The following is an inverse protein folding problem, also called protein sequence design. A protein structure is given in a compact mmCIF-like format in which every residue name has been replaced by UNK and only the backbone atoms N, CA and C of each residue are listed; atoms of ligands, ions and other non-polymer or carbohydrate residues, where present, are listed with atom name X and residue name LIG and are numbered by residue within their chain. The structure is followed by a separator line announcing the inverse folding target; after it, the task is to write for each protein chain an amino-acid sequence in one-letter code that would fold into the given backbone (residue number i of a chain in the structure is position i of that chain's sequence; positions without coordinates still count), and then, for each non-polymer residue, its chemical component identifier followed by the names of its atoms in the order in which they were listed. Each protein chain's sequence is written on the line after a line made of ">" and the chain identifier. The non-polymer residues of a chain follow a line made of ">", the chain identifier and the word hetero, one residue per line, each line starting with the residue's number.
data_IF_537186569277
#
_entry.id   IF_537186569277
#
_cell.length_a   1.000
_cell.length_b   1.000
_cell.length_c   1.000
_cell.angle_alpha   90.00
_cell.angle_beta   90.00
_cell.angle_gamma   90.00
#
_symmetry.space_group_name_H-M   'P 1'
#
loop_
_entity.id
_entity.type
_entity.pdbx_description
1 polymer ?
#
# COMPACT_ATOMS: atom_id res chain seq x y z
N UNK A 1 -4.76 -2.51 -30.35
CA UNK A 1 -3.33 -2.81 -30.80
C UNK A 1 -3.56 -4.09 -29.85
N UNK A 2 -3.40 -5.49 -29.85
CA UNK A 2 -3.71 -6.87 -29.36
C UNK A 2 -1.95 -6.67 -28.58
N UNK A 3 -2.21 -6.92 -27.09
CA UNK A 3 -1.09 -6.86 -26.41
C UNK A 3 -0.27 -7.87 -26.50
N UNK A 4 1.07 -8.02 -27.20
CA UNK A 4 1.51 -8.89 -27.53
C UNK A 4 2.11 -9.86 -26.26
N UNK A 5 1.79 -11.09 -25.56
CA UNK A 5 1.97 -12.09 -24.81
C UNK A 5 3.27 -12.43 -25.08
N UNK A 6 3.97 -12.43 -23.98
CA UNK A 6 5.83 -12.78 -23.63
C UNK A 6 5.23 -13.99 -22.57
N UNK A 7 6.06 -15.17 -22.77
CA UNK A 7 5.84 -16.66 -22.18
C UNK A 7 6.94 -16.37 -21.21
N UNK A 8 6.84 -16.56 -19.93
CA UNK A 8 7.86 -16.59 -18.80
C UNK A 8 7.74 -17.85 -17.97
N UNK A 9 8.94 -18.54 -17.82
CA UNK A 9 8.96 -20.02 -16.99
C UNK A 9 9.24 -18.98 -15.64
N UNK A 10 8.79 -19.85 -14.84
CA UNK A 10 8.76 -19.59 -13.25
C UNK A 10 9.01 -20.93 -12.47
N UNK A 11 10.13 -21.53 -11.72
CA UNK A 11 10.26 -22.43 -10.82
C UNK A 11 9.56 -22.19 -9.19
N UNK A 12 8.71 -22.98 -8.77
CA UNK A 12 8.37 -22.86 -7.44
C UNK A 12 8.39 -24.39 -6.31
N UNK A 13 8.64 -24.03 -5.39
CA UNK A 13 8.65 -25.00 -4.37
C UNK A 13 7.35 -25.48 -4.42
N UNK A 14 7.51 -26.72 -4.14
CA UNK A 14 6.35 -27.37 -3.99
C UNK A 14 4.85 -27.38 -3.00
N UNK A 15 5.41 -27.10 -2.20
CA UNK A 15 4.73 -26.04 -0.91
C UNK A 15 3.96 -24.62 -1.28
N UNK A 16 4.86 -23.99 -1.99
CA UNK A 16 3.99 -22.49 -2.64
C UNK A 16 3.52 -23.04 -3.79
N UNK A 17 3.72 -23.92 -4.69
CA UNK A 17 2.83 -24.51 -5.50
C UNK A 17 1.15 -25.08 -5.78
N UNK A 18 1.52 -25.77 -3.62
CA UNK A 18 0.68 -26.46 -3.49
C UNK A 18 -0.71 -24.82 -3.05
N UNK A 19 -0.17 -24.29 -2.17
CA UNK A 19 -0.66 -22.92 -1.76
C UNK A 19 -1.15 -21.86 -2.50
N UNK A 20 -0.57 -22.07 -4.20
CA UNK A 20 -0.88 -20.94 -5.17
C UNK A 20 -2.62 -22.01 -5.61
N UNK A 21 -2.28 -23.30 -5.96
CA UNK A 21 -3.00 -23.89 -6.15
C UNK A 21 -4.56 -23.94 -5.40
N UNK A 22 -4.73 -24.44 -4.17
CA UNK A 22 -5.41 -24.26 -2.88
C UNK A 22 -6.46 -22.53 -3.62
N UNK A 23 -5.23 -21.43 -3.21
CA UNK A 23 -5.90 -20.23 -3.98
C UNK A 23 -6.58 -20.24 -4.74
N UNK A 24 -6.10 -20.69 -6.32
CA UNK A 24 -7.23 -20.40 -7.66
C UNK A 24 -8.22 -21.29 -7.34
N UNK A 25 -8.57 -22.12 -6.72
CA UNK A 25 -9.84 -23.08 -6.43
C UNK A 25 -10.58 -22.30 -5.68
N UNK A 26 -10.28 -21.60 -4.66
CA UNK A 26 -10.99 -20.73 -3.53
C UNK A 26 -11.53 -19.92 -4.86
N UNK A 27 -11.12 -19.02 -5.67
CA UNK A 27 -11.50 -17.51 -6.32
C UNK A 27 -11.73 -18.15 -7.42
N UNK A 28 -11.52 -18.99 -8.04
CA UNK A 28 -12.55 -19.52 -9.19
C UNK A 28 -11.75 -19.31 -10.75
N UNK A 29 -10.58 -18.92 -10.33
CA UNK A 29 -9.33 -18.34 -11.45
C UNK A 29 -9.43 -19.18 -12.37
N UNK A 30 -9.40 -18.68 -13.62
CA UNK A 30 -9.83 -19.53 -14.58
C UNK A 30 -8.44 -20.95 -15.16
N UNK A 31 -7.20 -20.08 -14.71
CA UNK A 31 -6.10 -21.33 -14.73
C UNK A 31 -4.58 -20.36 -13.95
N UNK A 32 -3.44 -21.22 -14.01
CA UNK A 32 -2.46 -20.40 -13.01
C UNK A 32 -1.78 -19.72 -13.52
N UNK A 33 -1.87 -19.54 -14.83
CA UNK A 33 -1.21 -18.16 -15.53
C UNK A 33 -2.02 -16.87 -15.18
N UNK A 34 -3.27 -17.26 -15.05
CA UNK A 34 -4.32 -15.99 -14.99
C UNK A 34 -4.04 -15.47 -13.81
N UNK A 35 -4.14 -16.33 -12.69
CA UNK A 35 -3.79 -16.06 -10.85
C UNK A 35 -2.28 -15.23 -10.83
N UNK A 36 -1.26 -16.13 -11.64
CA UNK A 36 -0.16 -15.40 -11.55
C UNK A 36 -0.08 -14.04 -12.24
N UNK A 37 -0.42 -13.82 -13.17
CA UNK A 37 -0.84 -12.25 -14.07
C UNK A 37 -1.45 -11.58 -12.95
N UNK A 38 -2.72 -12.00 -12.23
CA UNK A 38 -3.70 -11.06 -10.89
C UNK A 38 -2.87 -10.94 -10.42
N UNK A 39 -2.08 -11.76 -9.57
CA UNK A 39 -0.96 -11.30 -8.34
C UNK A 39 0.23 -10.10 -8.85
N UNK A 40 0.78 -10.54 -10.02
CA UNK A 40 1.88 -9.46 -10.37
C UNK A 40 0.83 -8.43 -11.02
N UNK A 41 -0.18 -8.05 -11.53
CA UNK A 41 -0.86 -6.61 -11.33
C UNK A 41 -1.14 -5.81 -10.18
N UNK A 42 -1.64 -6.77 -9.25
CA UNK A 42 -1.90 -6.38 -7.78
C UNK A 42 -0.59 -5.59 -7.53
N UNK A 43 0.45 -6.47 -7.25
CA UNK A 43 1.47 -6.00 -6.46
C UNK A 43 2.52 -4.88 -7.46
N UNK A 44 2.32 -4.82 -8.65
CA UNK A 44 3.19 -4.15 -9.45
C UNK A 44 2.07 -2.76 -9.87
N UNK A 45 0.67 -2.57 -9.99
CA UNK A 45 -0.32 -1.75 -10.05
C UNK A 45 -0.33 -0.67 -9.39
N UNK A 46 0.38 -0.29 -7.79
CA UNK A 46 0.37 0.54 -7.32
C UNK A 46 1.48 1.19 -7.01
N UNK A 47 2.72 0.33 -7.16
CA UNK A 47 3.74 1.26 -6.94
C UNK A 47 5.05 0.92 -7.89
N UNK A 48 4.54 0.00 -9.64
CA UNK A 48 5.43 0.72 -10.59
C UNK A 48 4.48 1.02 -11.90
N UNK A 49 3.26 0.67 -11.99
CA UNK A 49 2.74 1.03 -13.09
C UNK A 49 1.47 2.00 -13.20
N UNK A 50 1.77 2.89 -11.92
CA UNK A 50 0.86 3.83 -11.17
C UNK A 50 1.86 5.24 -11.76
N UNK A 51 1.00 6.14 -12.45
CA UNK A 51 1.38 7.54 -13.00
C UNK A 51 2.36 8.16 -11.94
N UNK A 52 3.23 8.55 -11.82
CA UNK A 52 4.23 8.77 -10.50
C UNK A 52 3.95 10.28 -10.11
N UNK A 53 2.78 11.07 -11.36
CA UNK A 53 2.62 12.50 -10.88
C UNK A 53 1.15 12.40 -10.34
N UNK A 54 0.24 11.51 -10.67
CA UNK A 54 -1.16 10.99 -10.08
C UNK A 54 -1.14 11.77 -8.50
N UNK A 55 -2.61 12.08 -8.28
CA UNK A 55 -2.60 12.50 -6.54
C UNK A 55 -2.78 10.92 -6.34
N UNK A 56 -2.53 10.19 -5.26
CA UNK A 56 -2.90 9.60 -4.68
C UNK A 56 -3.03 9.71 -3.32
N UNK A 57 -3.58 8.43 -2.29
CA UNK A 57 -3.52 8.02 -1.23
C UNK A 57 -3.21 6.95 -0.41
N UNK A 58 -2.52 6.82 0.24
CA UNK A 58 -1.50 5.44 0.73
C UNK A 58 -1.90 5.36 2.49
N UNK A 59 -2.12 4.41 3.19
CA UNK A 59 -2.30 3.48 3.72
C UNK A 59 -0.82 2.58 4.67
N UNK A 60 -0.14 3.10 5.40
CA UNK A 60 1.34 2.86 6.03
C UNK A 60 0.71 2.07 7.38
N UNK A 61 1.16 0.77 7.46
CA UNK A 61 0.96 0.18 8.82
C UNK A 61 2.48 -0.58 9.16
N UNK A 62 2.40 -0.16 10.59
CA UNK A 62 4.12 -0.10 10.90
C UNK A 62 4.19 -0.96 12.45
N UNK A 63 4.61 -2.33 12.57
CA UNK A 63 4.27 -3.19 13.61
C UNK A 63 6.18 -3.05 14.34
N UNK A 64 5.75 -2.76 15.87
CA UNK A 64 7.31 -2.51 16.47
C UNK A 64 6.98 -2.60 17.67
N UNK A 65 8.23 -2.84 18.55
CA UNK A 65 8.00 -2.93 20.10
C UNK A 65 8.70 -1.21 20.76
N UNK A 66 7.46 -1.07 21.38
CA UNK A 66 7.76 0.11 22.43
C UNK A 66 9.14 0.39 23.02
N UNK A 67 9.28 -0.97 23.66
CA UNK A 67 10.30 -1.32 24.44
C UNK A 67 12.06 -1.38 23.53
N UNK A 68 11.90 -1.51 21.92
CA UNK A 68 13.19 -1.00 20.96
C UNK A 68 13.77 0.17 21.45
N UNK A 69 15.00 -0.08 21.62
CA UNK A 69 15.96 1.07 22.24
C UNK A 69 15.32 2.28 20.88
N UNK A 70 15.20 3.00 20.92
CA UNK A 70 15.22 3.97 19.72
C UNK A 70 14.15 4.18 19.01
N UNK A 71 13.38 3.06 18.38
CA UNK A 71 12.78 3.04 17.47
C UNK A 71 11.57 4.22 17.28
N UNK A 72 11.23 4.22 18.44
CA UNK A 72 9.76 5.33 18.45
C UNK A 72 10.65 7.11 18.07
N UNK A 73 11.37 7.37 17.96
CA UNK A 73 12.42 8.55 17.60
C UNK A 73 12.58 8.75 16.78
N UNK A 74 13.16 7.34 15.78
CA UNK A 74 13.35 7.17 14.98
C UNK A 74 12.44 7.49 13.54
N UNK A 75 11.16 6.46 14.34
CA UNK A 75 9.79 6.61 13.20
C UNK A 75 9.15 7.99 13.69
N UNK A 76 9.03 8.79 14.89
CA UNK A 76 8.81 10.26 14.84
C UNK A 76 10.14 11.20 13.93
N UNK A 77 10.86 10.98 14.09
CA UNK A 77 11.77 11.22 12.88
C UNK A 77 11.57 11.20 11.69
N UNK A 78 10.99 10.55 11.17
CA UNK A 78 10.73 9.44 9.67
C UNK A 78 9.41 10.51 9.42
N UNK A 79 8.30 10.06 10.22
CA UNK A 79 7.33 11.06 10.19
C UNK A 79 7.32 11.82 9.87
N UNK A 80 8.39 13.30 10.44
CA UNK A 80 8.93 14.33 10.44
C UNK A 80 8.82 15.10 9.14
N UNK A 81 9.83 14.03 8.42
CA UNK A 81 10.56 14.46 7.18
C UNK A 81 9.11 14.82 6.50
N UNK A 82 7.83 13.11 5.86
CA UNK A 82 6.93 13.69 5.67
C UNK A 82 5.65 14.20 5.79
N UNK A 83 6.17 14.98 7.05
CA UNK A 83 4.66 15.47 7.55
C UNK A 83 3.64 16.48 6.97
N UNK A 84 3.71 17.13 5.67
CA UNK A 84 3.55 17.62 4.56
C UNK A 84 2.66 16.45 4.03
N UNK A 85 2.91 15.41 3.74
CA UNK A 85 1.90 14.26 3.39
C UNK A 85 1.19 13.44 4.08
N UNK A 86 1.47 13.07 5.26
CA UNK A 86 0.75 12.57 6.82
C UNK A 86 -0.94 13.45 6.86
N UNK A 87 -1.87 12.75 6.66
CA UNK A 87 -3.03 13.24 7.56
C UNK A 87 -3.62 13.02 8.27
N UNK A 88 -3.00 11.53 8.60
CA UNK A 88 -3.49 11.15 10.30
C UNK A 88 -2.14 9.93 10.32
N UNK A 89 -2.38 9.74 12.13
CA UNK A 89 -1.68 8.71 12.54
C UNK A 89 -1.95 8.26 13.43
N UNK A 90 -2.77 6.79 13.88
CA UNK A 90 -3.23 6.57 14.90
C UNK A 90 -2.71 5.06 15.53
N UNK A 91 -2.02 5.28 16.89
CA UNK A 91 -1.05 4.53 17.60
C UNK A 91 -2.01 3.53 18.14
N UNK A 92 -2.05 1.74 17.98
CA UNK A 92 -2.54 0.50 19.20
C UNK A 92 -1.57 0.11 19.37
N UNK A 93 -2.13 0.26 21.11
CA UNK A 93 -1.13 -0.67 22.02
C UNK A 93 -1.69 -2.32 21.20
N UNK A 94 -1.08 -3.23 21.24
CA UNK A 94 -1.30 -4.24 21.33
C UNK A 94 -0.58 -5.49 22.61
N UNK A 95 -1.03 -6.18 22.22
CA UNK A 95 -0.51 -7.53 23.27
C UNK A 95 1.01 -7.51 23.39
N UNK A 96 1.52 -7.12 25.14
CA UNK A 96 2.82 -7.25 25.73
C UNK A 96 3.30 -5.44 25.30
N UNK A 97 4.54 -5.69 24.48
CA UNK A 97 5.08 -4.64 24.32
C UNK A 97 4.86 -4.30 22.73
N UNK A 98 4.25 -4.84 22.03
CA UNK A 98 3.98 -4.82 21.03
C UNK A 98 2.91 -3.14 20.74
N UNK A 99 3.37 -2.71 18.97
CA UNK A 99 2.08 -1.29 18.94
C UNK A 99 2.14 -1.20 17.56
N UNK A 100 1.28 -0.80 16.78
CA UNK A 100 1.10 -0.89 15.30
C UNK A 100 0.62 1.01 15.20
N UNK A 101 1.03 0.89 14.44
CA UNK A 101 1.03 2.48 14.18
C UNK A 101 0.27 2.52 12.64
N UNK A 102 -0.73 3.84 12.22
CA UNK A 102 -1.51 2.82 10.71
C UNK A 102 -1.33 4.67 10.70
N UNK A 103 -0.73 5.40 9.31
CA UNK A 103 -0.80 6.18 9.07
C UNK A 103 -1.22 6.43 7.42
N UNK A 104 -2.21 7.27 7.19
CA UNK A 104 -2.89 8.10 5.91
C UNK A 104 -2.15 9.39 5.43
N UNK A 105 -1.87 9.00 4.21
CA UNK A 105 -0.81 9.79 3.35
C UNK A 105 -1.44 10.05 2.15
N UNK A 106 -1.50 11.42 1.97
CA UNK A 106 -1.43 12.32 0.39
C UNK A 106 -0.80 13.06 -0.18
N UNK A 107 -0.48 12.66 -1.50
CA UNK A 107 -0.30 13.61 -1.96
C UNK A 107 0.21 12.96 -3.50
N UNK A 108 1.75 13.12 -4.63
CA UNK A 108 1.74 12.39 -5.36
C UNK A 108 2.54 11.21 -5.49
N UNK A 109 1.85 10.33 -6.24
CA UNK A 109 1.72 8.90 -6.26
C UNK A 109 3.75 8.50 -5.76
N UNK A 110 4.40 8.94 -6.49
CA UNK A 110 5.97 8.72 -6.45
C UNK A 110 6.63 9.17 -4.96
N UNK A 111 6.32 10.32 -4.48
CA UNK A 111 6.53 11.05 -3.33
C UNK A 111 5.66 9.73 -1.81
N UNK A 112 4.43 9.40 -2.32
CA UNK A 112 3.97 8.39 -1.45
C UNK A 112 4.97 7.47 -1.15
N UNK A 113 4.98 6.72 -2.50
CA UNK A 113 5.93 5.65 -2.66
C UNK A 113 7.21 5.64 -1.18
N UNK A 114 7.64 6.78 -1.76
CA UNK A 114 9.04 6.95 -0.71
C UNK A 114 9.18 7.32 0.28
N UNK A 115 7.73 7.90 0.77
CA UNK A 115 7.37 7.92 2.45
C UNK A 115 7.04 6.62 3.25
N UNK A 116 6.23 5.71 1.79
CA UNK A 116 6.02 4.59 2.85
C UNK A 116 7.55 3.59 2.95
N UNK A 117 8.33 3.58 1.44
CA UNK A 117 9.28 2.55 1.88
C UNK A 117 10.51 3.48 2.97
N UNK A 118 10.91 4.53 3.24
CA UNK A 118 11.43 5.36 4.20
C UNK A 118 10.91 5.20 5.53
N UNK A 119 9.09 4.75 6.15
CA UNK A 119 8.66 4.71 7.23
C UNK A 119 8.81 3.02 7.44
N UNK A 120 8.95 2.40 6.27
CA UNK A 120 8.55 1.16 6.86
C UNK A 120 10.24 0.52 7.42
N UNK A 121 11.18 1.10 6.48
CA UNK A 121 12.43 0.82 6.74
C UNK A 121 13.31 1.35 7.43
N UNK A 122 12.25 2.20 8.75
CA UNK A 122 12.81 2.43 9.91
C UNK A 122 13.79 1.32 10.68
N UNK A 123 14.72 1.33 11.11
CA UNK A 123 15.67 0.60 12.11
C UNK A 123 14.80 0.37 13.65
N UNK A 124 14.15 -1.23 13.42
CA UNK A 124 13.80 -1.56 15.10
C UNK A 124 11.98 -2.03 14.30
N UNK A 125 11.59 -1.52 13.39
CA UNK A 125 10.41 -1.77 12.81
C UNK A 125 10.39 -3.60 12.58
N UNK A 126 9.48 -4.26 13.39
CA UNK A 126 9.56 -5.81 12.89
C UNK A 126 8.68 -6.44 11.84
N UNK A 127 7.56 -5.35 11.43
CA UNK A 127 6.85 -5.61 9.92
C UNK A 127 6.21 -3.66 9.62
N UNK A 128 6.37 -3.83 8.05
CA UNK A 128 5.94 -2.82 7.99
C UNK A 128 5.06 -2.97 6.30
N UNK A 129 3.88 -2.72 6.20
CA UNK A 129 3.35 -3.01 5.00
C UNK A 129 2.36 -1.76 4.42
N UNK A 130 2.54 -1.48 3.35
CA UNK A 130 1.22 -0.21 2.81
C UNK A 130 0.48 -0.37 1.93
N UNK A 131 -0.55 -0.06 1.60
CA UNK A 131 -1.27 0.36 0.36
C UNK A 131 -1.40 1.48 -0.16
N UNK A 132 -1.35 1.42 -1.53
CA UNK A 132 -1.60 2.85 -2.20
C UNK A 132 -2.30 2.90 -3.58
N UNK A 133 -3.22 3.93 -3.14
CA UNK A 133 -4.06 3.88 -4.43
C UNK A 133 -4.78 4.82 -5.33
N UNK A 134 -4.58 5.49 -6.70
CA UNK A 134 -4.91 6.34 -7.29
C UNK A 134 -6.16 6.25 -7.28
N UNK A 135 -6.86 7.49 -6.93
CA UNK A 135 -8.44 7.56 -7.31
C UNK A 135 -8.38 8.15 -8.70
N UNK A 136 -9.01 7.02 -9.62
CA UNK A 136 -9.17 7.24 -10.61
C UNK A 136 -10.55 8.40 -10.56
N UNK A 137 -10.75 9.66 -10.66
CA UNK A 137 -11.58 9.96 -10.55
C UNK A 137 -12.38 10.43 -11.82
N UNK A 138 -13.27 9.67 -12.38
CA UNK A 138 -14.13 9.21 -13.82
C UNK A 138 -14.38 10.24 -13.76
N UNK A 139 -13.97 11.17 -15.22
CA UNK A 139 -14.73 12.27 -15.21
C UNK A 139 -16.27 12.57 -15.30
N UNK A 140 -16.56 13.15 -14.15
CA UNK A 140 -17.95 13.02 -14.09
C UNK A 140 -17.89 14.80 -13.26
N UNK A 141 -18.45 15.92 -14.52
CA UNK A 141 -18.99 16.94 -14.71
C UNK A 141 -20.21 17.01 -13.02
N UNK A 142 -19.82 16.66 -11.85
CA UNK A 142 -21.12 17.46 -10.75
C UNK A 142 -20.20 18.59 -10.41
N UNK A 143 -20.91 19.85 -11.07
CA UNK A 143 -21.40 20.81 -10.48
C UNK A 143 -22.77 20.61 -8.96
N UNK A 144 -22.08 20.58 -8.10
CA UNK A 144 -23.25 20.58 -6.75
C UNK A 144 -23.08 22.12 -6.15
N UNK A 145 -23.72 22.84 -6.76
CA UNK A 145 -23.68 24.10 -6.37
C UNK A 145 -24.76 23.77 -5.19
N UNK A 146 -24.40 23.97 -3.49
CA UNK A 146 -24.75 24.17 -2.11
C UNK A 146 -25.78 25.70 -2.63
N UNK A 147 -27.41 25.60 -3.10
CA UNK A 147 -27.84 26.67 -2.59
C UNK A 147 -28.06 26.99 -0.71
N UNK A 148 -27.03 27.95 -0.81
CA UNK A 148 -27.08 28.68 0.66
C UNK A 148 -28.41 29.36 0.50
N UNK A 149 -29.75 29.39 1.42
CA UNK A 149 -30.72 29.74 1.92
C UNK A 149 -30.44 30.81 2.97
N UNK A 150 -30.82 32.36 2.79
CA UNK A 150 -30.23 33.36 4.16
C UNK A 150 -31.65 33.15 4.80
N UNK A 151 -30.85 33.37 5.70
CA UNK A 151 -31.63 33.57 7.09
C UNK A 151 -30.77 34.32 8.03
#
# INVERSE_FOLDING_TARGET
>A
MPSRVVRLGVSLEPELLQALDRWISSRNSASRSEALRSLIRKELSDTVLGDPSADAVATVMILYRHTAYGVQRRLTSAQHRWGEHIRSATHFHLQGDACLEVLVLAGKHSELVRAAEDLRGVKGVLHGDYMLSTPKVAGGKTGHRHPHAPH
#
